data_IF_548373684180
#
_entry.id   IF_548373684180
#
_cell.length_a   1.000
_cell.length_b   1.000
_cell.length_c   1.000
_cell.angle_alpha   90.00
_cell.angle_beta   90.00
_cell.angle_gamma   90.00
#
_symmetry.space_group_name_H-M   'P 1'
#
loop_
_entity.id
_entity.type
_entity.pdbx_description
1 polymer ?
#
# COMPACT_ATOMS: atom_id res chain seq x y z
N UNK A 1 -3.70 28.64 -13.49
CA UNK A 1 -2.73 28.17 -12.58
C UNK A 1 -3.63 26.21 -12.37
N UNK A 2 -2.95 25.78 -13.05
CA UNK A 2 -3.27 24.23 -12.92
C UNK A 2 -2.67 23.75 -11.38
N UNK A 3 -3.23 23.71 -10.18
CA UNK A 3 -2.70 22.49 -9.09
C UNK A 3 -2.47 21.16 -9.62
N UNK A 4 -1.39 21.08 -10.44
CA UNK A 4 -1.26 19.47 -10.24
C UNK A 4 -1.10 18.62 -9.32
N UNK A 5 -2.54 18.60 -8.79
CA UNK A 5 -2.19 17.71 -7.44
C UNK A 5 -1.49 16.54 -7.55
N UNK A 6 -0.31 16.36 -7.99
CA UNK A 6 0.64 15.41 -8.15
C UNK A 6 1.31 15.14 -6.81
N UNK A 7 1.12 13.25 -6.54
CA UNK A 7 1.58 12.85 -5.53
C UNK A 7 3.38 12.75 -5.46
N UNK A 8 3.99 13.42 -6.31
CA UNK A 8 5.39 13.47 -6.57
C UNK A 8 6.13 13.71 -5.45
N UNK A 9 5.54 15.35 -4.50
CA UNK A 9 6.11 16.11 -3.39
C UNK A 9 5.75 15.05 -2.38
N UNK A 10 4.70 14.58 -1.74
CA UNK A 10 4.38 13.76 -0.82
C UNK A 10 5.09 12.30 -0.88
N UNK A 11 5.19 12.14 -2.19
CA UNK A 11 6.47 10.48 -2.09
C UNK A 11 8.19 10.98 -2.25
N UNK A 12 8.09 12.13 -2.78
CA UNK A 12 9.54 12.71 -2.53
C UNK A 12 9.96 13.16 -0.75
N UNK A 13 8.89 13.64 -0.05
CA UNK A 13 9.03 14.31 1.10
C UNK A 13 8.96 12.67 1.74
N UNK A 14 8.23 11.97 2.02
CA UNK A 14 8.38 10.61 2.63
C UNK A 14 9.75 9.40 2.45
N UNK A 15 9.94 9.40 0.77
CA UNK A 15 11.43 8.78 0.85
C UNK A 15 12.67 9.46 1.25
N UNK A 16 12.57 10.57 1.65
CA UNK A 16 13.31 11.89 2.27
C UNK A 16 13.67 11.54 3.81
N UNK A 17 12.50 11.56 4.27
CA UNK A 17 12.52 11.48 5.68
C UNK A 17 12.69 9.68 5.85
N UNK A 18 12.22 8.87 5.07
CA UNK A 18 12.80 7.78 5.41
C UNK A 18 13.62 7.42 5.56
N UNK A 19 14.93 8.03 4.58
CA UNK A 19 16.40 7.81 4.22
C UNK A 19 17.30 8.82 5.51
N UNK A 20 16.49 9.76 6.20
CA UNK A 20 16.92 9.96 7.39
C UNK A 20 17.09 9.37 9.01
N UNK A 21 16.22 8.60 8.59
CA UNK A 21 15.58 7.47 9.73
C UNK A 21 16.31 6.00 9.93
N UNK A 22 17.03 6.19 8.08
CA UNK A 22 17.91 4.44 7.70
C UNK A 22 18.78 5.32 8.77
N UNK A 23 19.80 6.38 8.44
CA UNK A 23 20.83 6.66 9.10
C UNK A 23 20.36 6.58 10.84
N UNK A 24 19.52 6.46 11.29
CA UNK A 24 19.30 6.16 12.87
C UNK A 24 19.30 5.09 12.99
N UNK A 25 19.06 3.70 12.01
CA UNK A 25 18.87 2.74 11.84
C UNK A 25 20.35 1.58 12.03
N UNK A 26 21.18 2.42 11.01
CA UNK A 26 22.19 2.15 11.16
C UNK A 26 22.70 2.19 12.17
N UNK A 27 23.11 3.25 12.90
CA UNK A 27 23.68 3.72 14.14
C UNK A 27 22.92 2.53 15.38
N UNK A 28 21.52 1.89 15.18
CA UNK A 28 20.80 0.99 16.45
C UNK A 28 21.81 -0.56 15.74
N UNK A 29 22.09 -0.53 14.70
CA UNK A 29 22.81 -1.77 14.17
C UNK A 29 24.38 -1.61 14.61
N UNK A 30 24.79 -0.88 14.84
CA UNK A 30 26.49 -0.51 14.83
C UNK A 30 26.46 -0.35 16.58
N UNK A 31 25.65 0.21 17.60
CA UNK A 31 25.27 -0.21 18.77
C UNK A 31 25.08 -1.79 18.88
N UNK A 32 25.08 -2.40 17.87
CA UNK A 32 24.41 -4.17 18.31
C UNK A 32 23.07 -4.31 19.08
N UNK A 33 22.22 -3.76 18.47
CA UNK A 33 20.65 -3.58 19.09
C UNK A 33 20.61 -5.53 18.95
N UNK A 34 19.76 -5.87 19.23
CA UNK A 34 19.06 -6.79 19.12
C UNK A 34 18.04 -6.54 17.54
N UNK A 35 18.30 -7.47 16.62
CA UNK A 35 17.38 -7.75 15.31
C UNK A 35 15.87 -7.60 15.51
N UNK A 36 14.97 -7.89 16.21
CA UNK A 36 14.29 -7.60 16.86
C UNK A 36 13.72 -6.04 17.27
N UNK A 37 14.28 -5.93 18.17
CA UNK A 37 14.46 -3.99 18.11
C UNK A 37 14.44 -3.35 16.81
N UNK A 38 15.74 -3.83 16.12
CA UNK A 38 15.83 -2.93 14.94
C UNK A 38 14.62 -3.44 14.05
N UNK A 39 13.98 -4.18 13.60
CA UNK A 39 12.59 -4.52 13.27
C UNK A 39 11.70 -3.97 13.73
N UNK A 40 11.54 -3.66 14.85
CA UNK A 40 10.43 -2.69 15.81
C UNK A 40 10.95 -1.30 14.71
N UNK A 41 11.75 -0.67 15.31
CA UNK A 41 11.99 0.35 14.48
C UNK A 41 11.79 0.65 13.59
N UNK A 42 11.86 -0.11 12.17
CA UNK A 42 11.69 -0.51 11.10
C UNK A 42 10.64 0.16 10.99
N UNK A 43 9.52 -0.51 11.82
CA UNK A 43 7.87 -0.39 11.44
C UNK A 43 7.53 0.63 11.88
N UNK A 44 8.07 1.10 12.79
CA UNK A 44 7.40 2.27 13.67
C UNK A 44 8.17 3.28 13.18
N UNK A 45 9.17 3.66 12.58
CA UNK A 45 9.66 4.81 12.50
C UNK A 45 9.88 4.97 10.52
N UNK A 46 10.17 3.94 9.99
CA UNK A 46 10.79 3.68 8.52
C UNK A 46 9.51 3.63 8.16
N UNK A 47 8.72 2.60 8.06
CA UNK A 47 7.62 2.33 7.55
C UNK A 47 6.15 2.97 7.37
N UNK A 48 6.23 3.13 8.74
CA UNK A 48 4.74 4.21 9.02
C UNK A 48 5.22 5.89 8.32
N UNK A 49 5.85 5.96 7.48
CA UNK A 49 6.45 7.43 7.12
C UNK A 49 6.21 6.76 5.58
N UNK A 50 6.49 5.91 5.14
CA UNK A 50 6.59 5.38 3.28
C UNK A 50 5.00 4.67 3.48
N UNK A 51 4.42 4.35 4.52
CA UNK A 51 2.84 4.04 4.35
C UNK A 51 1.52 4.99 4.67
N UNK A 52 2.51 6.41 5.47
CA UNK A 52 0.51 7.09 5.44
C UNK A 52 0.39 7.34 4.33
N UNK A 53 -1.13 7.03 4.66
CA UNK A 53 -1.70 7.84 3.48
C UNK A 53 -1.47 6.35 2.27
N UNK A 54 -1.02 5.48 2.36
CA UNK A 54 -0.76 4.89 1.15
C UNK A 54 -1.47 4.43 0.41
N UNK A 55 -2.94 3.84 0.86
CA UNK A 55 -4.22 3.50 -0.42
C UNK A 55 -4.45 4.58 -0.90
N UNK A 56 -4.15 6.06 -0.68
CA UNK A 56 -4.87 6.81 -1.22
C UNK A 56 -3.89 7.45 -2.57
N UNK A 57 -2.34 7.02 -2.36
CA UNK A 57 -1.30 7.52 -3.09
C UNK A 57 -0.78 7.05 -3.73
N UNK A 58 -0.74 5.70 -3.35
CA UNK A 58 0.47 4.71 -3.97
C UNK A 58 0.33 4.13 -5.45
N UNK A 59 -1.19 4.06 -5.89
CA UNK A 59 -1.63 3.23 -7.41
C UNK A 59 -1.18 4.59 -7.91
N UNK A 60 -1.35 5.77 -7.68
CA UNK A 60 -1.03 7.03 -8.55
C UNK A 60 0.36 7.26 -8.93
N UNK A 61 1.17 6.83 -8.25
CA UNK A 61 2.38 6.73 -8.40
C UNK A 61 3.33 6.53 -9.60
N UNK A 62 4.02 7.26 -10.29
CA UNK A 62 5.07 6.61 -11.12
C UNK A 62 5.74 5.44 -10.89
N UNK A 63 6.69 4.72 -12.04
CA UNK A 63 7.26 3.43 -11.66
C UNK A 63 8.27 3.99 -10.91
N UNK A 64 9.15 5.53 -11.21
CA UNK A 64 10.08 5.46 -10.51
C UNK A 64 9.90 6.19 -9.23
N UNK A 65 8.99 6.45 -8.77
CA UNK A 65 8.72 6.88 -7.97
C UNK A 65 8.20 5.32 -6.44
N UNK A 66 7.92 4.28 -7.39
CA UNK A 66 7.78 2.72 -6.72
C UNK A 66 9.01 2.60 -6.42
N UNK A 67 9.94 2.52 -7.27
CA UNK A 67 11.37 2.13 -7.60
C UNK A 67 12.06 2.92 -6.52
N UNK A 68 11.79 3.65 -6.02
CA UNK A 68 12.89 5.33 -4.48
C UNK A 68 12.24 4.43 -3.38
N UNK A 69 10.72 4.02 -3.12
CA UNK A 69 9.95 3.86 -2.00
C UNK A 69 10.92 2.01 -2.16
N UNK A 70 11.25 1.17 -2.76
CA UNK A 70 11.32 0.11 -2.73
C UNK A 70 12.66 0.03 -2.67
N UNK A 71 13.40 1.18 -3.10
CA UNK A 71 14.96 1.05 -2.91
C UNK A 71 15.42 1.35 -0.99
N UNK A 72 14.38 2.21 -0.77
CA UNK A 72 14.40 2.27 0.97
C UNK A 72 14.02 1.06 1.81
N UNK A 73 13.06 0.39 1.42
CA UNK A 73 12.89 -0.94 1.67
C UNK A 73 13.79 -1.98 1.73
N UNK A 74 14.76 -2.00 0.84
CA UNK A 74 15.55 -2.69 0.77
C UNK A 74 16.75 -2.27 1.52
N UNK A 75 17.27 -0.99 1.29
CA UNK A 75 18.06 -1.18 2.12
C UNK A 75 18.24 -1.13 3.55
N UNK A 76 16.87 -0.19 4.44
CA UNK A 76 16.09 -0.61 5.83
C UNK A 76 16.79 -2.66 5.49
N UNK A 77 16.28 -3.78 5.22
CA UNK A 77 16.49 -5.20 4.93
C UNK A 77 17.94 -5.24 5.06
N UNK A 78 18.55 -4.96 4.32
CA UNK A 78 19.87 -5.47 4.62
C UNK A 78 21.14 -4.14 5.92
N UNK A 79 20.31 -3.90 6.31
CA UNK A 79 20.95 -2.94 7.40
C UNK A 79 20.50 -4.13 9.21
N UNK A 80 19.39 -4.27 8.44
CA UNK A 80 18.34 -5.66 9.58
C UNK A 80 18.92 -6.62 9.50
N UNK A 81 19.18 -7.01 8.15
CA UNK A 81 19.64 -8.43 8.24
C UNK A 81 18.83 -9.40 7.41
N UNK A 82 17.41 -8.73 7.71
CA UNK A 82 15.66 -9.54 6.68
C UNK A 82 15.54 -9.70 5.63
N UNK A 83 14.81 -10.07 4.75
CA UNK A 83 13.95 -9.63 3.94
C UNK A 83 13.05 -9.01 4.86
N UNK A 84 12.66 -7.90 4.11
CA UNK A 84 11.24 -6.47 4.14
C UNK A 84 10.51 -7.00 3.12
N UNK A 85 8.88 -7.55 3.12
CA UNK A 85 8.19 -6.94 2.26
C UNK A 85 7.96 -5.58 1.59
N UNK A 86 7.47 -5.66 0.57
CA UNK A 86 7.52 -4.62 -0.58
C UNK A 86 6.82 -3.94 -0.23
N UNK A 87 7.03 -2.22 -0.34
CA UNK A 87 5.54 -1.58 -0.06
C UNK A 87 4.30 -1.60 -1.15
N UNK A 88 4.71 -2.39 -2.05
CA UNK A 88 3.71 -2.80 -3.26
C UNK A 88 2.74 -3.43 -2.30
N UNK A 89 3.47 -4.70 -1.65
CA UNK A 89 2.85 -6.25 -1.20
C UNK A 89 1.73 -5.14 0.30
N UNK A 90 2.33 -4.67 0.77
CA UNK A 90 1.99 -3.71 1.90
C UNK A 90 0.80 -3.41 1.16
N UNK A 91 0.90 -2.31 0.36
CA UNK A 91 -0.41 -1.86 -0.73
C UNK A 91 -1.75 -2.54 -1.07
N UNK A 92 -1.10 -3.87 -0.99
CA UNK A 92 -2.42 -4.91 -1.67
C UNK A 92 -2.89 -5.63 -0.43
N UNK A 93 -2.35 -5.69 0.62
CA UNK A 93 -2.61 -6.35 1.54
C UNK A 93 -3.66 -5.47 2.37
N UNK A 94 -3.10 -4.18 2.80
CA UNK A 94 -4.30 -3.26 3.23
C UNK A 94 -5.33 -2.68 2.23
N UNK A 95 -5.16 -2.86 1.12
CA UNK A 95 -6.12 -2.77 0.22
C UNK A 95 -7.30 -3.70 0.40
N UNK A 96 -6.88 -4.84 0.31
CA UNK A 96 -7.64 -6.33 0.56
C UNK A 96 -8.27 -6.55 1.73
N UNK A 97 -8.08 -6.11 3.32
CA UNK A 97 -8.16 -6.02 4.57
C UNK A 97 -9.19 -4.90 4.15
N UNK A 98 -9.18 -3.74 3.68
CA UNK A 98 -9.71 -3.08 3.82
C UNK A 98 -11.88 -2.95 3.19
N UNK A 99 -11.29 -3.72 2.01
CA UNK A 99 -12.05 -4.08 1.43
C UNK A 99 -12.96 -5.64 2.12
N UNK A 100 -12.50 -6.10 2.34
CA UNK A 100 -13.07 -7.50 3.38
C UNK A 100 -13.74 -6.86 4.53
N UNK A 101 -13.27 -5.93 4.79
CA UNK A 101 -14.58 -4.92 6.17
C UNK A 101 -15.59 -4.43 5.28
N UNK A 102 -15.46 -3.79 4.34
CA UNK A 102 -16.56 -2.91 3.16
C UNK A 102 -17.39 -4.05 2.70
N UNK A 103 -17.09 -5.16 2.75
CA UNK A 103 -17.56 -6.63 1.45
C UNK A 103 -18.82 -7.29 3.35
N UNK A 104 -17.59 -7.15 4.38
CA UNK A 104 -18.64 -7.17 5.60
C UNK A 104 -19.98 -6.99 6.14
N UNK A 105 -19.31 -4.93 6.03
CA UNK A 105 -20.46 -4.38 6.19
C UNK A 105 -21.55 -4.08 5.20
N UNK A 106 -22.90 -4.63 5.86
CA UNK A 106 -23.74 -4.22 4.59
C UNK A 106 -24.08 -2.44 4.45
N UNK A 107 -24.07 -2.00 5.43
CA UNK A 107 -24.44 -0.61 5.95
C UNK A 107 -23.46 0.04 5.43
N UNK A 108 -21.75 -0.48 4.97
CA UNK A 108 -21.02 0.91 4.69
C UNK A 108 -21.77 1.27 3.54
N UNK A 109 -21.26 2.80 3.37
CA UNK A 109 -21.38 3.48 1.75
C UNK A 109 -20.70 3.30 0.82
N UNK A 110 -19.71 2.27 1.11
CA UNK A 110 -18.93 2.01 -0.39
C UNK A 110 -19.27 0.44 -0.79
N UNK A 111 -20.15 -0.21 -0.09
CA UNK A 111 -20.41 -1.50 -0.09
C UNK A 111 -21.22 -2.26 -1.21
N UNK A 112 -21.91 -0.65 -2.01
CA UNK A 112 -22.89 -0.88 -3.25
C UNK A 112 -22.16 -0.34 -4.28
N UNK A 113 -21.12 -0.59 -4.37
CA UNK A 113 -19.85 -0.70 -5.42
C UNK A 113 -19.34 -1.04 -5.97
N UNK A 114 -19.23 -2.90 -4.67
CA UNK A 114 -18.74 -4.10 -5.23
C UNK A 114 -19.99 -5.08 -5.57
N UNK A 115 -20.56 -5.19 -6.80
CA UNK A 115 -21.38 -5.58 -7.27
C UNK A 115 -20.85 -6.71 -8.26
N UNK A 116 -21.11 -8.14 -7.95
CA UNK A 116 -20.94 -9.48 -8.25
C UNK A 116 -20.95 -9.36 -10.01
N UNK A 117 -20.86 -9.97 -10.81
CA UNK A 117 -21.30 -10.27 -11.97
C UNK A 117 -22.39 -11.42 -12.16
N UNK A 118 -22.93 -11.30 -13.29
CA UNK A 118 -23.83 -12.66 -13.41
C UNK A 118 -23.72 -13.75 -13.20
N UNK A 119 -21.80 -14.04 -13.34
CA UNK A 119 -21.40 -15.43 -13.22
C UNK A 119 -20.99 -15.74 -11.71
N UNK A 120 -20.98 -15.23 -10.91
CA UNK A 120 -20.67 -14.85 -9.35
C UNK A 120 -19.66 -15.00 -9.29
N UNK A 121 -18.35 -14.97 -10.30
CA UNK A 121 -17.29 -15.38 -10.25
C UNK A 121 -16.11 -14.06 -10.05
N UNK A 122 -16.51 -12.86 -10.35
CA UNK A 122 -15.88 -11.43 -10.84
C UNK A 122 -16.77 -10.38 -10.31
N UNK A 123 -16.28 -9.81 -9.55
CA UNK A 123 -16.77 -8.06 -9.47
C UNK A 123 -16.99 -7.35 -10.88
N UNK A 124 -17.90 -6.32 -11.03
CA UNK A 124 -17.83 -5.78 -12.31
C UNK A 124 -17.27 -4.51 -11.46
N UNK A 125 -16.11 -4.33 -12.93
CA UNK A 125 -15.43 -3.17 -13.07
C UNK A 125 -15.83 -1.70 -12.48
N UNK A 126 -15.30 -1.36 -11.68
CA UNK A 126 -15.71 0.31 -11.98
C UNK A 126 -15.51 1.21 -12.71
N UNK A 127 -16.99 2.02 -13.67
CA UNK A 127 -15.94 2.42 -14.72
C UNK A 127 -15.39 4.13 -14.32
N UNK A 128 -14.45 4.67 -14.71
CA UNK A 128 -14.14 5.95 -14.34
C UNK A 128 -13.73 6.69 -15.39
N UNK A 129 -13.59 7.81 -15.73
CA UNK A 129 -13.52 8.71 -16.63
C UNK A 129 -11.83 9.04 -16.96
N UNK A 130 -11.51 9.26 -15.74
CA UNK A 130 -10.20 9.78 -15.60
C UNK A 130 -9.26 8.47 -15.13
N UNK A 131 -7.72 9.14 -15.42
CA UNK A 131 -6.85 7.82 -14.18
C UNK A 131 -6.78 8.17 -13.46
N UNK A 132 -7.34 9.47 -12.43
CA UNK A 132 -7.46 9.63 -11.39
C UNK A 132 -8.15 8.56 -10.67
N UNK A 133 -8.88 8.40 -11.46
CA UNK A 133 -10.09 7.74 -10.52
C UNK A 133 -9.99 6.27 -10.90
N UNK A 134 -9.74 6.20 -11.72
CA UNK A 134 -9.25 4.99 -12.19
C UNK A 134 -8.19 3.82 -11.05
N UNK A 135 -7.39 4.95 -11.01
CA UNK A 135 -6.16 4.99 -9.92
C UNK A 135 -6.50 4.99 -8.50
N UNK A 136 -8.03 4.76 -8.30
CA UNK A 136 -8.37 5.35 -6.51
C UNK A 136 -8.56 4.12 -6.22
N UNK A 137 -8.92 4.24 -4.92
CA UNK A 137 -8.81 2.58 -4.08
C UNK A 137 -10.08 1.70 -4.63
N UNK A 138 -11.26 2.02 -4.94
CA UNK A 138 -12.36 1.27 -5.09
C UNK A 138 -12.23 0.61 -6.68
N UNK A 139 -11.68 1.32 -7.47
CA UNK A 139 -11.07 0.46 -8.86
C UNK A 139 -10.02 -0.54 -8.48
N UNK A 140 -9.20 -0.03 -7.92
CA UNK A 140 -7.86 -0.60 -7.73
C UNK A 140 -8.46 -2.19 -6.78
N UNK A 141 -8.84 -2.44 -6.05
CA UNK A 141 -9.77 -3.17 -5.06
C UNK A 141 -10.85 -3.99 -5.80
N UNK A 142 -11.43 -3.68 -6.76
CA UNK A 142 -12.05 -4.34 -7.43
C UNK A 142 -11.07 -5.13 -8.27
N UNK A 143 -10.11 -4.72 -8.98
CA UNK A 143 -8.67 -5.41 -9.82
C UNK A 143 -7.99 -6.73 -8.85
N UNK A 144 -7.97 -6.12 -7.73
CA UNK A 144 -7.04 -7.16 -6.82
C UNK A 144 -8.14 -8.42 -6.40
N UNK A 145 -9.34 -7.97 -6.39
CA UNK A 145 -10.07 -8.82 -6.13
C UNK A 145 -10.43 -9.88 -7.01
N UNK A 146 -10.79 -9.07 -8.69
CA UNK A 146 -10.68 -10.20 -9.46
C UNK A 146 -9.25 -11.02 -9.84
N UNK A 147 -8.27 -10.66 -9.37
CA UNK A 147 -6.80 -11.16 -9.77
C UNK A 147 -6.66 -11.99 -8.88
N UNK A 148 -7.09 -11.99 -7.82
CA UNK A 148 -7.06 -13.33 -6.45
C UNK A 148 -7.56 -14.44 -6.83
N UNK A 149 -6.61 -15.38 -6.45
CA UNK A 149 -7.20 -16.89 -6.95
C UNK A 149 -8.51 -17.39 -5.84
N UNK A 150 -8.55 -16.66 -5.21
CA UNK A 150 -9.75 -17.25 -4.19
C UNK A 150 -10.67 -15.84 -3.49
N UNK A 151 -11.84 -15.67 -4.70
CA UNK A 151 -12.75 -14.69 -4.69
C UNK A 151 -13.52 -15.36 -4.18
N UNK A 152 -14.12 -16.73 -3.98
CA UNK A 152 -14.91 -17.79 -3.46
C UNK A 152 -15.28 -17.07 -1.77
N UNK A 153 -14.11 -16.59 -1.13
CA UNK A 153 -14.01 -16.89 0.26
C UNK A 153 -14.62 -15.73 0.73
N UNK A 154 -15.49 -14.53 0.26
CA UNK A 154 -15.49 -13.16 0.86
C UNK A 154 -16.92 -13.20 0.77
N UNK A 155 -17.52 -14.40 0.54
CA UNK A 155 -19.28 -14.43 0.73
C UNK A 155 -19.55 -15.16 1.82
N UNK A 156 -19.77 -14.71 3.03
CA UNK A 156 -20.67 -15.98 4.04
C UNK A 156 -22.02 -16.26 3.02
N UNK A 157 -22.33 -17.49 3.45
CA UNK A 157 -23.73 -18.43 2.97
C UNK A 157 -24.54 -17.53 3.53
#
# INVERSE_FOLDING_TARGET
MADDLSWTTNTTSAVKKAQQRLFYLRKLKWAKLPQQLMVNFYHCAVESVLTYGLLVWFSSCTRAEKEALHRVTKAAGRIIGISLPEISTVFTSRCLKRTRNILQDKFHPAHHLFNLLPSGRRYRSIRSRTSRLTNSLYPQAVRLLNDAPSAHYLHPS
#
